data_IF_201607165581
#
_entry.id   IF_201607165581
#
_cell.length_a   1.000
_cell.length_b   1.000
_cell.length_c   1.000
_cell.angle_alpha   90.00
_cell.angle_beta   90.00
_cell.angle_gamma   90.00
#
_symmetry.space_group_name_H-M   'P 1'
#
loop_
_entity.id
_entity.type
_entity.pdbx_description
1 polymer ?
#
# COMPACT_ATOMS: atom_id res chain seq x y z
N UNK A 1 26.28 12.52 -6.97
CA UNK A 1 25.64 13.22 -5.55
C UNK A 1 25.44 12.04 -4.70
N UNK A 2 25.99 12.33 -3.42
CA UNK A 2 25.81 11.42 -2.14
C UNK A 2 24.70 11.39 -1.24
N UNK A 3 24.58 10.14 -0.53
CA UNK A 3 23.30 10.57 0.22
C UNK A 3 23.35 11.54 1.08
N UNK A 4 24.38 12.06 1.61
CA UNK A 4 24.88 13.24 2.34
C UNK A 4 24.66 14.60 1.62
N UNK A 5 25.08 14.51 0.30
CA UNK A 5 25.14 15.66 -0.29
C UNK A 5 23.41 15.80 -0.47
N UNK A 6 22.79 15.10 -1.02
CA UNK A 6 21.06 15.29 -1.05
C UNK A 6 20.30 15.76 0.02
N UNK A 7 21.02 15.15 1.64
CA UNK A 7 20.34 15.64 2.66
C UNK A 7 20.10 17.05 2.57
N UNK A 8 21.65 17.43 2.43
CA UNK A 8 21.61 19.09 2.32
C UNK A 8 20.85 19.85 1.79
N UNK A 9 19.87 19.35 0.54
CA UNK A 9 19.36 19.87 -0.09
C UNK A 9 18.11 19.76 0.40
N UNK A 10 17.76 18.44 0.93
CA UNK A 10 15.90 18.32 1.56
C UNK A 10 15.75 18.86 2.51
N UNK A 11 17.11 18.90 3.52
CA UNK A 11 16.80 19.79 4.79
C UNK A 11 15.57 20.83 4.63
N UNK A 12 15.67 21.40 3.76
CA UNK A 12 15.08 22.54 3.75
C UNK A 12 13.89 22.89 2.94
N UNK A 13 13.74 21.83 2.26
CA UNK A 13 12.32 21.76 1.61
C UNK A 13 11.14 21.73 1.95
N UNK A 14 10.35 22.34 1.25
CA UNK A 14 8.78 22.31 2.40
C UNK A 14 8.08 21.43 2.79
N UNK A 15 7.59 21.28 3.74
CA UNK A 15 7.26 20.21 4.50
C UNK A 15 6.03 19.09 3.67
N UNK A 16 5.48 19.49 2.58
CA UNK A 16 4.25 19.20 1.73
C UNK A 16 5.62 18.65 0.13
N UNK A 17 6.62 18.72 0.56
CA UNK A 17 7.44 18.18 -0.26
C UNK A 17 8.16 16.40 -0.48
N UNK A 18 7.74 15.69 -1.65
CA UNK A 18 8.31 14.08 -1.54
C UNK A 18 10.04 14.61 -0.84
N UNK A 19 10.89 15.57 -1.04
CA UNK A 19 12.16 15.25 -0.61
C UNK A 19 12.27 15.77 0.86
N UNK A 20 11.38 16.58 1.21
CA UNK A 20 11.31 16.80 3.00
C UNK A 20 10.95 15.35 3.44
N UNK A 21 9.95 14.53 3.27
CA UNK A 21 9.55 13.77 3.66
C UNK A 21 10.34 12.44 3.62
N UNK A 22 11.29 12.54 2.60
CA UNK A 22 12.39 11.68 2.32
C UNK A 22 13.44 11.46 3.45
N UNK A 23 13.71 12.71 3.48
CA UNK A 23 14.97 13.45 4.61
C UNK A 23 14.21 13.11 6.18
N UNK A 24 13.02 13.40 6.50
CA UNK A 24 12.47 13.40 7.34
C UNK A 24 12.33 11.87 8.31
N UNK A 25 11.94 10.94 7.36
CA UNK A 25 12.25 9.31 7.30
C UNK A 25 13.19 8.98 7.99
N UNK A 26 14.23 9.71 6.97
CA UNK A 26 16.11 9.12 7.79
C UNK A 26 16.74 9.85 9.19
N UNK A 27 15.89 10.94 9.21
CA UNK A 27 16.66 11.67 10.24
C UNK A 27 15.86 12.09 11.70
N UNK A 28 14.37 11.08 11.74
CA UNK A 28 13.49 11.45 12.53
C UNK A 28 13.19 10.22 12.99
N UNK A 29 13.24 10.19 14.47
CA UNK A 29 12.19 8.68 14.79
C UNK A 29 11.40 8.31 14.10
N UNK A 30 10.47 6.76 14.22
CA UNK A 30 9.47 6.57 13.43
C UNK A 30 8.18 7.13 13.90
N UNK A 31 8.39 7.15 15.20
CA UNK A 31 7.08 7.47 15.71
C UNK A 31 6.89 9.35 15.75
N UNK A 32 7.84 10.10 15.58
CA UNK A 32 7.75 11.56 15.53
C UNK A 32 7.61 11.92 13.83
N UNK A 33 8.19 10.68 12.90
CA UNK A 33 7.70 11.09 11.13
C UNK A 33 6.28 10.66 10.98
N UNK A 34 5.69 9.31 11.81
CA UNK A 34 4.37 9.09 12.11
C UNK A 34 3.63 11.04 12.34
N UNK A 35 3.58 10.84 13.29
CA UNK A 35 3.56 12.28 13.95
C UNK A 35 3.35 13.33 13.16
N UNK A 36 4.17 13.76 12.61
CA UNK A 36 4.31 14.89 11.23
C UNK A 36 3.58 14.62 10.34
N UNK A 37 3.82 13.27 9.67
CA UNK A 37 3.21 13.25 8.05
C UNK A 37 2.02 12.28 8.18
N UNK A 38 1.55 11.61 8.80
CA UNK A 38 0.46 11.23 8.86
C UNK A 38 -1.12 11.32 10.33
N UNK A 39 -0.65 12.32 11.00
CA UNK A 39 -1.39 12.58 12.41
C UNK A 39 -2.36 13.56 11.68
N UNK A 40 -2.34 14.31 10.35
CA UNK A 40 -3.70 15.10 10.03
C UNK A 40 -4.94 14.24 9.03
N UNK A 41 -5.99 13.97 9.63
CA UNK A 41 -6.64 13.42 8.99
C UNK A 41 -7.13 13.77 7.33
N UNK A 42 -6.61 15.40 6.89
CA UNK A 42 -7.20 16.21 5.99
C UNK A 42 -6.38 15.77 5.06
N UNK A 43 -4.79 15.31 5.45
CA UNK A 43 -4.30 14.73 4.04
C UNK A 43 -4.90 13.57 3.46
N UNK A 44 -5.22 13.11 4.38
CA UNK A 44 -5.72 11.59 3.76
C UNK A 44 -6.88 11.82 2.72
N UNK A 45 -7.73 12.90 2.90
CA UNK A 45 -9.33 12.98 2.36
C UNK A 45 -8.95 13.50 0.34
N UNK A 46 -7.53 13.67 0.34
CA UNK A 46 -7.10 13.86 -0.81
C UNK A 46 -6.40 13.22 -1.14
N UNK A 47 -5.91 12.06 -0.61
CA UNK A 47 -4.79 10.49 -0.77
C UNK A 47 -5.47 9.46 -1.95
N UNK A 48 -4.22 9.50 -2.61
CA UNK A 48 -4.67 8.34 -3.70
C UNK A 48 -5.25 7.31 -3.13
N UNK A 49 -5.49 6.78 -1.77
CA UNK A 49 -6.00 5.75 -1.16
C UNK A 49 -7.27 5.70 -1.53
N UNK A 50 -7.77 6.76 -1.44
CA UNK A 50 -9.87 7.02 -1.09
C UNK A 50 -9.95 6.46 -2.90
N UNK A 51 -9.29 6.80 -3.65
CA UNK A 51 -9.61 6.85 -5.11
C UNK A 51 -8.78 5.72 -5.93
N UNK A 52 -7.64 4.89 -5.18
CA UNK A 52 -7.49 3.39 -5.04
C UNK A 52 -8.26 2.35 -4.97
N UNK A 53 -8.52 2.83 -3.57
CA UNK A 53 -9.69 1.60 -2.74
C UNK A 53 -11.32 1.72 -3.15
N UNK A 54 -11.77 3.06 -3.53
CA UNK A 54 -12.89 3.04 -4.14
C UNK A 54 -12.83 2.25 -5.15
N UNK A 55 -11.77 1.88 -6.42
CA UNK A 55 -11.73 1.32 -7.72
C UNK A 55 -11.84 -0.25 -7.18
N UNK A 56 -11.15 -0.47 -5.98
CA UNK A 56 -11.21 -2.01 -5.03
C UNK A 56 -12.70 -2.05 -4.98
N UNK A 57 -13.27 -1.67 -4.30
CA UNK A 57 -14.66 -1.53 -3.90
C UNK A 57 -15.77 -1.81 -4.86
N UNK A 58 -15.51 -0.81 -6.44
CA UNK A 58 -16.37 -1.22 -7.44
C UNK A 58 -15.58 -2.43 -7.72
N UNK A 59 -14.13 -3.09 -7.82
CA UNK A 59 -14.08 -4.29 -8.37
C UNK A 59 -14.96 -5.70 -7.53
N UNK A 60 -15.26 -5.05 -6.53
CA UNK A 60 -15.80 -6.21 -5.48
C UNK A 60 -17.40 -5.91 -5.86
N UNK A 61 -18.26 -5.25 -6.99
CA UNK A 61 -18.97 -5.30 -7.44
C UNK A 61 -19.39 -5.88 -8.93
N UNK A 62 -19.66 -7.09 -9.11
CA UNK A 62 -19.03 -7.89 -10.35
C UNK A 62 -19.77 -7.48 -11.35
N UNK A 63 -21.20 -7.00 -11.41
CA UNK A 63 -21.12 -6.05 -12.89
C UNK A 63 -20.36 -4.37 -13.49
N UNK A 64 -19.90 -3.61 -12.20
CA UNK A 64 -19.11 -2.84 -12.52
C UNK A 64 -18.09 -2.93 -13.17
N UNK A 65 -17.23 -4.55 -12.88
CA UNK A 65 -16.09 -4.74 -13.22
C UNK A 65 -15.99 -5.17 -14.73
N UNK A 66 -17.00 -5.93 -15.77
CA UNK A 66 -17.26 -5.91 -16.78
C UNK A 66 -17.21 -4.30 -17.43
N UNK A 67 -18.04 -3.73 -16.74
CA UNK A 67 -18.09 -2.33 -17.41
C UNK A 67 -16.72 -1.87 -17.68
N UNK A 68 -16.13 -2.06 -16.59
CA UNK A 68 -14.59 -1.48 -16.50
C UNK A 68 -13.24 -2.18 -17.22
N UNK A 69 -13.63 -3.14 -17.66
CA UNK A 69 -12.71 -4.11 -18.40
C UNK A 69 -13.03 -4.00 -20.02
N UNK A 70 -14.64 -3.63 -20.18
CA UNK A 70 -14.92 -3.30 -21.66
C UNK A 70 -14.05 -1.98 -22.03
N UNK A 71 -13.73 -0.67 -20.99
CA UNK A 71 -13.64 1.01 -21.10
C UNK A 71 -12.08 0.67 -21.43
N UNK A 72 -11.25 -0.11 -21.67
CA UNK A 72 -9.68 -0.48 -22.50
C UNK A 72 -8.44 0.38 -21.89
N UNK A 73 -9.32 1.47 -21.31
CA UNK A 73 -7.56 1.99 -20.73
C UNK A 73 -6.93 1.60 -19.47
N UNK A 74 -5.85 1.98 -19.14
CA UNK A 74 -4.52 1.42 -17.79
C UNK A 74 -5.50 0.50 -16.47
N UNK A 75 -6.10 -0.53 -16.92
CA UNK A 75 -7.28 -1.06 -16.00
C UNK A 75 -7.33 -2.18 -16.47
N UNK A 76 -6.48 -2.82 -16.25
CA UNK A 76 -5.86 -4.61 -16.75
C UNK A 76 -6.33 -4.71 -15.13
N UNK A 77 -6.94 -5.42 -14.44
CA UNK A 77 -7.90 -6.76 -13.60
C UNK A 77 -8.25 -7.51 -14.30
N UNK A 78 -7.51 -8.19 -15.02
CA UNK A 78 -7.78 -10.16 -15.26
C UNK A 78 -7.72 -11.08 -14.52
N UNK A 79 -8.28 -10.25 -12.90
CA UNK A 79 -9.02 -10.71 -11.57
C UNK A 79 -10.36 -11.31 -11.63
N UNK A 80 -10.74 -12.83 -11.88
CA UNK A 80 -12.78 -12.71 -11.54
C UNK A 80 -13.09 -12.64 -10.59
N UNK A 81 -14.12 -11.82 -10.84
CA UNK A 81 -14.66 -10.90 -9.22
C UNK A 81 -14.92 -12.28 -8.17
N UNK A 82 -15.23 -13.16 -8.82
CA UNK A 82 -15.59 -14.37 -7.82
C UNK A 82 -14.09 -15.08 -6.95
N UNK A 83 -13.38 -15.01 -7.52
CA UNK A 83 -12.10 -15.26 -7.04
C UNK A 83 -11.31 -14.55 -5.78
N UNK A 84 -11.90 -12.88 -5.86
CA UNK A 84 -11.49 -11.90 -5.00
C UNK A 84 -12.52 -12.03 -4.19
N UNK A 85 -13.65 -11.88 -3.81
CA UNK A 85 -14.75 -12.42 -2.70
C UNK A 85 -14.42 -13.49 -2.15
N UNK A 86 -14.24 -14.25 -2.78
CA UNK A 86 -13.88 -15.46 -2.06
C UNK A 86 -12.31 -15.63 -1.31
N UNK A 87 -11.72 -14.88 -2.14
CA UNK A 87 -9.94 -14.65 -1.10
C UNK A 87 -9.82 -13.72 -0.09
N UNK A 88 -10.99 -13.01 -0.08
CA UNK A 88 -11.73 -12.27 1.04
C UNK A 88 -12.29 -13.14 2.28
N UNK A 89 -13.73 -13.64 1.94
CA UNK A 89 -13.86 -14.63 2.88
C UNK A 89 -13.33 -15.44 3.70
N UNK A 90 -12.25 -15.93 2.92
CA UNK A 90 -11.03 -17.20 3.69
C UNK A 90 -9.76 -16.63 3.74
N UNK A 91 -9.84 -15.20 4.03
CA UNK A 91 -8.68 -14.43 4.67
C UNK A 91 -8.50 -14.42 5.87
N UNK A 92 -8.18 -16.07 6.19
CA UNK A 92 -7.94 -15.89 8.36
C UNK A 92 -6.72 -15.07 8.38
N UNK A 93 -6.58 -14.10 9.41
CA UNK A 93 -5.61 -13.04 9.16
C UNK A 93 -6.00 -13.28 10.71
N UNK A 94 -4.79 -13.71 11.86
CA UNK A 94 -4.61 -13.03 13.10
C UNK A 94 -4.06 -11.90 14.17
N UNK A 95 -4.86 -10.76 13.01
CA UNK A 95 -4.95 -9.57 13.51
C UNK A 95 -6.50 -8.65 12.69
N UNK A 96 -7.13 -8.01 13.89
CA UNK A 96 -7.84 -7.41 13.02
C UNK A 96 -7.51 -6.21 12.33
N UNK A 97 -7.77 -6.31 10.95
CA UNK A 97 -7.45 -4.66 9.91
C UNK A 97 -8.76 -4.25 9.53
N UNK A 98 -8.66 -3.07 9.28
CA UNK A 98 -9.45 -2.39 8.87
C UNK A 98 -10.10 -3.22 7.05
N UNK A 99 -11.39 -2.75 7.50
CA UNK A 99 -12.14 -3.96 6.32
C UNK A 99 -11.08 -2.96 4.74
N UNK A 100 -11.04 -1.76 4.75
CA UNK A 100 -10.35 -1.18 3.73
C UNK A 100 -8.89 -2.20 3.13
N UNK A 101 -8.40 -2.21 4.28
CA UNK A 101 -7.05 -2.77 4.12
C UNK A 101 -7.13 -4.12 3.86
N UNK A 102 -8.04 -5.21 4.41
CA UNK A 102 -8.39 -6.28 4.35
C UNK A 102 -8.75 -6.70 2.69
N UNK A 103 -9.33 -5.72 1.70
CA UNK A 103 -9.64 -5.72 0.59
C UNK A 103 -8.34 -5.70 -0.51
N UNK A 104 -7.72 -4.91 0.15
CA UNK A 104 -6.22 -4.80 -0.94
C UNK A 104 -5.13 -5.78 -0.52
N UNK A 105 -5.89 -6.60 0.71
CA UNK A 105 -4.27 -7.91 1.06
C UNK A 105 -5.20 -9.12 -0.04
N UNK A 106 -6.67 -9.03 0.01
CA UNK A 106 -7.57 -10.19 -0.75
C UNK A 106 -7.31 -9.48 -2.57
N UNK A 107 -7.03 -8.80 -2.66
CA UNK A 107 -6.71 -8.34 -4.37
C UNK A 107 -5.18 -8.63 -4.64
N UNK A 108 -4.21 -8.55 -3.36
CA UNK A 108 -3.00 -8.70 -3.69
C UNK A 108 -3.13 -10.68 -3.79
N UNK A 109 -3.75 -11.36 -3.05
CA UNK A 109 -3.98 -12.76 -2.92
C UNK A 109 -4.00 -13.15 -4.72
N UNK A 110 -5.24 -12.52 -5.46
CA UNK A 110 -6.11 -12.84 -6.65
C UNK A 110 -5.20 -12.37 -7.62
N UNK A 111 -4.26 -11.05 -7.61
CA UNK A 111 -3.24 -10.61 -8.50
C UNK A 111 -2.23 -11.55 -8.27
N UNK A 112 -1.89 -12.48 -7.67
CA UNK A 112 -0.97 -13.02 -7.96
C UNK A 112 0.94 -12.61 -6.93
N UNK A 113 0.20 -12.17 -6.32
CA UNK A 113 1.61 -11.43 -5.32
C UNK A 113 2.11 -12.46 -4.07
N UNK A 114 1.21 -12.90 -3.73
CA UNK A 114 1.80 -14.11 -2.82
C UNK A 114 2.30 -15.04 -3.43
N UNK A 115 1.70 -15.61 -4.71
CA UNK A 115 2.51 -16.51 -5.80
C UNK A 115 3.48 -16.04 -6.19
N UNK A 116 3.43 -15.31 -6.53
CA UNK A 116 5.19 -14.67 -6.73
C UNK A 116 5.92 -14.73 -6.16
N UNK A 117 6.10 -14.19 -5.08
CA UNK A 117 7.19 -13.80 -3.71
C UNK A 117 6.71 -15.68 -2.43
N UNK A 118 6.10 -16.21 -3.34
CA UNK A 118 5.81 -17.51 -2.58
C UNK A 118 5.83 -17.39 -1.09
N UNK A 119 4.63 -16.23 -0.48
CA UNK A 119 4.60 -16.24 0.76
C UNK A 119 3.45 -16.22 1.21
N UNK A 120 3.18 -17.16 2.09
CA UNK A 120 1.17 -17.03 2.67
C UNK A 120 0.98 -16.18 3.37
N UNK A 121 -0.07 -15.34 3.01
CA UNK A 121 -0.79 -13.78 4.07
C UNK A 121 -0.78 -13.89 5.16
N UNK A 122 -0.84 -14.77 6.01
CA UNK A 122 -0.67 -14.82 6.82
C UNK A 122 0.50 -14.93 7.40
N UNK A 123 1.71 -15.56 6.96
CA UNK A 123 3.27 -15.27 7.13
C UNK A 123 3.42 -13.08 7.00
N UNK A 124 2.81 -13.60 6.08
CA UNK A 124 3.16 -12.19 5.23
C UNK A 124 2.93 -10.93 6.20
N UNK A 125 1.98 -11.10 6.95
CA UNK A 125 2.02 -9.80 7.96
C UNK A 125 3.04 -9.75 9.00
N UNK A 126 3.31 -10.60 9.26
CA UNK A 126 4.33 -10.93 10.67
C UNK A 126 6.22 -10.62 10.11
N UNK A 127 6.07 -10.72 8.54
CA UNK A 127 7.59 -10.23 8.20
C UNK A 127 7.86 -8.89 8.34
N UNK A 128 9.09 -8.78 8.51
CA UNK A 128 9.95 -7.53 8.81
C UNK A 128 9.71 -6.42 7.50
N UNK A 129 10.09 -7.30 6.53
CA UNK A 129 9.19 -6.58 5.09
C UNK A 129 8.63 -6.71 4.08
N UNK A 130 7.20 -6.43 4.52
CA UNK A 130 5.99 -6.65 3.91
C UNK A 130 6.10 -6.35 2.59
N UNK A 131 6.78 -4.91 2.59
CA UNK A 131 6.90 -3.93 1.11
C UNK A 131 7.35 -4.88 -0.16
N UNK A 132 8.67 -5.52 0.22
CA UNK A 132 9.58 -6.63 -0.71
C UNK A 132 9.47 -7.41 0.00
N UNK A 133 8.87 -8.76 -0.10
CA UNK A 133 9.10 -10.40 1.06
C UNK A 133 10.53 -10.57 0.46
N UNK A 134 11.00 -10.55 -0.69
CA UNK A 134 12.27 -11.16 -1.33
C UNK A 134 13.60 -10.45 -0.81
N UNK A 135 13.69 -9.14 -0.27
CA UNK A 135 14.66 -8.65 0.92
C UNK A 135 14.37 -8.32 2.06
N UNK A 136 15.40 -8.63 3.20
CA UNK A 136 15.04 -8.76 4.51
C UNK A 136 15.21 -7.27 4.88
N UNK A 137 15.84 -6.45 3.91
CA UNK A 137 16.61 -5.00 4.63
C UNK A 137 14.72 -4.13 5.16
N UNK A 138 13.89 -4.63 5.19
CA UNK A 138 12.63 -3.69 5.80
C UNK A 138 13.03 -3.43 7.20
N UNK A 139 11.96 -2.66 7.33
CA UNK A 139 11.91 -2.62 9.41
C UNK A 139 10.33 -2.42 9.93
N UNK A 140 9.76 -3.06 9.19
CA UNK A 140 8.12 -2.65 9.53
C UNK A 140 7.72 -3.18 9.16
N UNK A 141 6.61 -3.99 10.22
CA UNK A 141 5.33 -5.60 10.22
C UNK A 141 4.25 -4.76 10.13
N UNK A 142 3.49 -5.07 9.39
CA UNK A 142 2.26 -5.52 9.24
C UNK A 142 1.25 -5.44 10.72
N UNK A 143 1.91 -6.15 11.59
CA UNK A 143 0.69 -6.08 12.84
C UNK A 143 0.99 -4.85 13.78
N UNK A 144 2.57 -4.21 13.45
CA UNK A 144 2.61 -3.34 14.08
C UNK A 144 2.17 -1.93 14.01
N UNK A 145 2.05 -1.94 12.38
CA UNK A 145 1.22 -0.63 11.63
C UNK A 145 -0.40 -0.75 11.83
N UNK A 146 -0.59 -2.05 12.45
CA UNK A 146 -2.09 -2.10 12.89
C UNK A 146 -2.57 -1.23 14.25
N UNK A 147 -1.72 -0.79 15.30
CA UNK A 147 -1.63 -0.27 16.22
C UNK A 147 -2.19 0.93 16.33
N UNK A 148 -2.17 2.47 15.69
CA UNK A 148 -2.45 3.29 15.45
C UNK A 148 -3.12 4.17 14.30
N UNK A 149 -3.84 4.78 14.02
CA UNK A 149 -4.13 5.65 13.02
C UNK A 149 -3.04 6.16 12.31
N UNK A 150 -2.11 6.51 12.88
CA UNK A 150 -0.71 7.45 11.99
C UNK A 150 -0.52 6.32 11.17
N UNK A 151 -0.19 4.71 11.99
CA UNK A 151 0.45 3.85 11.53
C UNK A 151 -0.06 3.07 10.23
N UNK A 152 -1.97 2.79 10.54
CA UNK A 152 -2.73 2.63 9.47
C UNK A 152 -3.03 3.80 8.28
N UNK A 153 -2.67 4.97 8.47
CA UNK A 153 -2.51 5.71 6.93
C UNK A 153 -0.98 5.38 6.53
N UNK A 154 0.09 5.25 7.20
CA UNK A 154 1.56 4.80 6.20
C UNK A 154 0.90 3.83 6.10
N UNK A 155 0.36 2.38 6.76
CA UNK A 155 0.38 1.25 6.17
C UNK A 155 -0.61 1.56 4.82
N UNK A 156 -1.92 2.39 4.27
CA UNK A 156 -1.82 2.55 3.31
C UNK A 156 -1.99 3.17 2.64
N UNK A 157 -0.92 3.92 2.30
CA UNK A 157 -0.22 5.05 1.85
C UNK A 157 0.96 3.92 1.24
N UNK A 158 2.12 2.92 2.29
CA UNK A 158 2.46 2.02 1.82
C UNK A 158 2.19 0.90 0.84
N UNK A 159 1.12 0.61 0.90
CA UNK A 159 -0.17 -0.64 -0.13
C UNK A 159 0.29 -0.42 -1.41
N UNK A 160 -0.44 1.02 -1.43
CA UNK A 160 -0.34 1.68 -3.12
C UNK A 160 1.09 1.68 -3.62
N UNK A 161 2.05 1.93 -2.58
CA UNK A 161 3.72 1.93 -3.64
C UNK A 161 4.32 0.67 -3.26
N UNK A 162 3.55 -1.00 -3.62
CA UNK A 162 3.95 -1.93 -3.23
C UNK A 162 5.40 -1.72 -4.60
N UNK A 163 6.14 -2.29 -4.52
CA UNK A 163 7.22 -2.41 -6.30
C UNK A 163 6.20 -3.45 -6.80
N UNK A 164 5.46 -4.36 -6.58
CA UNK A 164 4.61 -5.12 -6.81
C UNK A 164 4.03 -4.43 -7.86
N UNK A 165 3.29 -3.31 -7.96
CA UNK A 165 2.07 -2.60 -9.27
C UNK A 165 3.50 -2.35 -9.89
N UNK A 166 4.64 -2.07 -10.01
CA UNK A 166 5.28 -1.38 -11.06
C UNK A 166 5.66 -3.18 -12.19
N UNK A 167 5.75 -4.06 -11.20
CA UNK A 167 5.65 -5.23 -11.98
C UNK A 167 4.68 -5.89 -13.04
N UNK A 168 3.61 -5.85 -12.34
CA UNK A 168 2.40 -6.36 -12.87
C UNK A 168 1.45 -5.34 -14.10
N UNK A 169 1.38 -4.12 -13.49
CA UNK A 169 0.60 -2.92 -14.12
C UNK A 169 1.37 -2.34 -14.64
N UNK A 170 2.37 -1.88 -14.55
CA UNK A 170 3.00 -0.39 -14.78
C UNK A 170 2.45 0.48 -13.59
N UNK A 171 3.57 1.70 -13.47
CA UNK A 171 2.82 2.42 -12.02
C UNK A 171 1.20 2.83 -12.03
N UNK A 172 1.08 2.24 -10.96
CA UNK A 172 -0.54 2.98 -11.28
C UNK A 172 -1.03 3.91 -11.00
N UNK A 173 0.40 4.83 -10.82
CA UNK A 173 0.04 6.40 -10.57
C UNK A 173 0.07 6.94 -11.79
N UNK A 174 0.46 6.80 -13.11
CA UNK A 174 0.06 7.18 -14.03
C UNK A 174 1.65 8.31 -14.43
N UNK A 175 1.71 7.85 -15.26
CA UNK A 175 2.95 8.65 -15.82
C UNK A 175 2.62 9.69 -17.03
#
# INVERSE_FOLDING_TARGET
MSLEERFKYWKNEPDESPYKRIYDEHTMTFVDFLGKHYSDEKYFNWSRWNKWISWIQKAYQHEEMEVLRKKGGYYRVDTNSQDYVTSLERLELEIQLPTDICQVIAFLVVDGFFKHYSVDPKDWIDMDNYTNPKNSEGRHKINELAKSNESLNYLRESLIHLPWWDITRGDPQGR
#
